data_IF_875691086914
#
_entry.id   IF_875691086914
#
_cell.length_a   1.000
_cell.length_b   1.000
_cell.length_c   1.000
_cell.angle_alpha   90.00
_cell.angle_beta   90.00
_cell.angle_gamma   90.00
#
_symmetry.space_group_name_H-M   'P 1'
#
loop_
_entity.id
_entity.type
_entity.pdbx_description
1 polymer ?
2 non-polymer ?
3 non-polymer ?
4 non-polymer ?
5 non-polymer ?
6 water ?
#
# COMPACT_ATOMS: atom_id res chain seq x y z
N UNK A 24 -14.17 11.37 -20.67
CA UNK A 24 -14.38 11.99 -19.32
C UNK A 24 -13.03 12.28 -18.65
N UNK A 25 -13.06 12.42 -17.31
CA UNK A 25 -11.87 12.83 -16.57
C UNK A 25 -10.83 11.74 -16.58
N UNK A 26 -9.58 12.12 -16.43
CA UNK A 26 -8.42 11.17 -16.39
C UNK A 26 -8.48 10.43 -15.04
N UNK A 27 -8.31 9.08 -15.09
CA UNK A 27 -8.20 8.31 -13.81
C UNK A 27 -6.86 8.62 -13.17
N UNK A 28 -6.87 9.02 -11.90
CA UNK A 28 -5.63 9.15 -11.14
C UNK A 28 -5.01 7.78 -10.85
N UNK A 29 -3.69 7.71 -11.07
CA UNK A 29 -2.99 6.41 -10.92
C UNK A 29 -1.89 6.57 -9.91
N UNK A 30 -1.80 5.54 -9.05
CA UNK A 30 -0.69 5.41 -8.13
C UNK A 30 0.39 4.54 -8.77
N UNK A 31 1.55 5.12 -8.93
CA UNK A 31 2.77 4.42 -9.44
C UNK A 31 3.54 4.07 -8.21
N UNK A 32 3.59 2.78 -7.90
CA UNK A 32 4.01 2.39 -6.51
C UNK A 32 5.35 1.65 -6.57
N UNK A 33 6.36 2.22 -5.91
CA UNK A 33 7.68 1.53 -5.89
C UNK A 33 7.61 0.25 -5.01
N UNK A 34 8.03 -0.88 -5.59
CA UNK A 34 8.00 -2.14 -4.85
C UNK A 34 9.19 -2.33 -3.90
N UNK A 35 8.92 -2.87 -2.70
CA UNK A 35 9.99 -3.33 -1.84
C UNK A 35 10.93 -2.20 -1.52
N UNK A 36 10.30 -1.11 -1.00
CA UNK A 36 11.07 0.09 -0.64
C UNK A 36 11.32 -0.01 0.88
N UNK A 37 12.41 -0.70 1.24
CA UNK A 37 12.61 -1.19 2.61
C UNK A 37 13.78 -0.47 3.33
N UNK A 38 14.58 0.28 2.57
CA UNK A 38 15.66 1.10 3.15
C UNK A 38 15.35 2.58 3.00
N UNK A 39 15.73 3.43 3.98
CA UNK A 39 15.30 4.84 3.99
C UNK A 39 15.78 5.52 2.66
N UNK A 40 16.99 5.17 2.23
CA UNK A 40 17.52 5.79 0.99
C UNK A 40 16.72 5.43 -0.27
N UNK A 41 16.00 4.31 -0.25
CA UNK A 41 15.24 3.92 -1.42
C UNK A 41 13.99 4.77 -1.57
N UNK A 42 13.58 5.47 -0.52
CA UNK A 42 12.35 6.33 -0.69
C UNK A 42 12.63 7.40 -1.79
N UNK A 43 13.75 8.11 -1.66
CA UNK A 43 14.07 9.11 -2.75
C UNK A 43 14.35 8.45 -4.01
N UNK A 44 15.01 7.31 -3.97
CA UNK A 44 15.34 6.66 -5.27
C UNK A 44 14.11 6.37 -6.07
N UNK A 45 13.06 5.81 -5.46
CA UNK A 45 11.85 5.47 -6.21
C UNK A 45 11.01 6.70 -6.53
N UNK A 46 10.91 7.63 -5.56
CA UNK A 46 10.11 8.80 -5.84
C UNK A 46 10.75 9.66 -6.99
N UNK A 47 12.09 9.75 -6.96
CA UNK A 47 12.76 10.55 -8.02
C UNK A 47 12.65 9.90 -9.41
N UNK A 48 12.39 8.57 -9.46
CA UNK A 48 12.15 7.88 -10.73
C UNK A 48 10.67 8.01 -11.22
N UNK A 49 9.83 8.63 -10.40
CA UNK A 49 8.46 8.92 -10.75
C UNK A 49 7.39 8.29 -9.86
N UNK A 50 7.78 7.54 -8.83
CA UNK A 50 6.71 6.97 -7.95
C UNK A 50 6.03 8.03 -7.08
N UNK A 51 4.68 7.91 -6.96
CA UNK A 51 3.95 8.71 -5.97
C UNK A 51 3.53 7.91 -4.78
N UNK A 52 4.05 6.69 -4.69
CA UNK A 52 3.64 5.78 -3.60
C UNK A 52 4.70 4.71 -3.51
N UNK A 53 4.76 4.05 -2.34
CA UNK A 53 5.72 2.99 -2.14
C UNK A 53 5.03 1.82 -1.46
N UNK A 54 5.60 0.64 -1.60
CA UNK A 54 5.22 -0.48 -0.82
C UNK A 54 6.44 -0.93 -0.02
N UNK A 55 6.17 -1.24 1.23
CA UNK A 55 7.21 -1.53 2.23
C UNK A 55 6.81 -2.81 3.01
N UNK A 56 7.78 -3.73 3.18
CA UNK A 56 7.49 -4.98 3.93
C UNK A 56 7.72 -4.75 5.41
N UNK A 57 6.86 -5.35 6.25
CA UNK A 57 6.99 -5.13 7.68
C UNK A 57 7.05 -6.49 8.35
N UNK A 58 8.20 -6.82 8.96
CA UNK A 58 8.33 -8.08 9.70
C UNK A 58 7.91 -7.87 11.13
N UNK A 59 7.55 -8.96 11.84
CA UNK A 59 7.09 -8.85 13.24
C UNK A 59 7.98 -9.77 14.08
N UNK A 60 8.24 -9.34 15.26
CA UNK A 60 8.98 -10.18 16.26
C UNK A 60 7.99 -11.25 16.89
N UNK A 61 8.52 -12.07 17.83
CA UNK A 61 7.71 -13.05 18.37
C UNK A 61 6.56 -12.50 19.24
N UNK A 62 6.61 -11.23 19.64
CA UNK A 62 5.52 -10.61 20.44
C UNK A 62 4.55 -9.79 19.59
N UNK A 63 4.62 -9.95 18.27
CA UNK A 63 3.78 -9.16 17.34
C UNK A 63 4.12 -7.65 17.24
N UNK A 64 5.28 -7.25 17.73
CA UNK A 64 5.76 -5.92 17.50
C UNK A 64 6.45 -5.84 16.16
N UNK A 65 6.14 -4.81 15.35
CA UNK A 65 6.85 -4.68 14.05
C UNK A 65 8.34 -4.59 14.38
N UNK A 66 9.16 -5.21 13.53
CA UNK A 66 10.59 -5.28 13.93
C UNK A 66 11.43 -4.62 12.82
N UNK A 67 11.36 -5.19 11.63
CA UNK A 67 12.16 -4.69 10.47
C UNK A 67 11.33 -4.42 9.27
N UNK A 68 11.85 -3.58 8.36
CA UNK A 68 11.28 -3.53 7.01
C UNK A 68 12.11 -4.48 6.15
N UNK A 69 11.86 -5.74 6.23
CA UNK A 69 12.74 -6.72 5.66
C UNK A 69 11.90 -7.69 4.91
N UNK A 70 12.32 -7.98 3.68
CA UNK A 70 11.56 -8.97 2.92
C UNK A 70 12.34 -10.32 3.06
N UNK A 71 13.61 -10.27 2.64
CA UNK A 71 14.47 -11.50 2.58
C UNK A 71 14.24 -12.38 1.34
N UNK A 72 15.09 -13.41 1.20
CA UNK A 72 15.04 -14.30 0.00
C UNK A 72 13.95 -15.39 0.19
N UNK A 73 13.16 -15.70 -0.87
CA UNK A 73 13.30 -15.12 -2.23
C UNK A 73 12.45 -13.84 -2.47
N UNK A 74 12.87 -13.06 -3.44
CA UNK A 74 12.17 -11.78 -3.73
C UNK A 74 12.13 -11.61 -5.23
N UNK A 75 11.64 -10.45 -5.69
CA UNK A 75 11.56 -10.26 -7.12
C UNK A 75 12.89 -10.39 -7.87
N UNK A 76 12.77 -10.78 -9.14
CA UNK A 76 13.87 -10.90 -10.05
C UNK A 76 14.53 -9.52 -10.26
N UNK A 77 15.87 -9.53 -10.20
CA UNK A 77 16.66 -8.29 -10.34
C UNK A 77 16.76 -7.39 -9.09
N UNK A 78 16.27 -7.87 -7.93
CA UNK A 78 16.30 -7.06 -6.73
C UNK A 78 17.20 -7.69 -5.72
N UNK A 79 17.84 -6.79 -4.99
CA UNK A 79 18.52 -7.16 -3.74
C UNK A 79 17.42 -7.28 -2.64
N UNK A 80 17.33 -8.45 -1.96
CA UNK A 80 16.17 -8.77 -1.10
C UNK A 80 16.47 -8.45 0.36
N UNK A 81 17.66 -7.93 0.62
CA UNK A 81 18.17 -7.98 1.96
C UNK A 81 18.36 -6.58 2.59
N UNK A 82 17.88 -5.50 1.95
CA UNK A 82 18.02 -4.14 2.50
C UNK A 82 16.95 -4.07 3.60
N UNK A 83 17.25 -3.46 4.71
CA UNK A 83 16.16 -3.28 5.74
C UNK A 83 16.56 -2.23 6.72
N UNK A 84 15.54 -1.80 7.50
CA UNK A 84 15.77 -0.94 8.61
C UNK A 84 15.02 -1.51 9.83
N UNK A 85 15.37 -1.05 11.02
CA UNK A 85 14.45 -1.11 12.14
C UNK A 85 13.17 -0.38 11.72
N UNK A 86 12.00 -0.98 12.00
CA UNK A 86 10.75 -0.41 11.47
C UNK A 86 10.56 1.03 11.89
N UNK A 87 10.85 1.35 13.16
CA UNK A 87 10.61 2.75 13.60
C UNK A 87 11.58 3.73 12.92
N UNK A 88 12.78 3.25 12.57
CA UNK A 88 13.73 4.10 11.79
C UNK A 88 13.12 4.42 10.46
N UNK A 89 12.59 3.37 9.80
CA UNK A 89 11.97 3.55 8.51
C UNK A 89 10.83 4.56 8.63
N UNK A 90 10.06 4.48 9.70
CA UNK A 90 8.91 5.39 9.84
C UNK A 90 9.36 6.83 10.02
N UNK A 91 10.47 7.03 10.67
CA UNK A 91 10.98 8.45 10.88
C UNK A 91 11.45 8.95 9.51
N UNK A 92 12.07 8.10 8.69
CA UNK A 92 12.46 8.49 7.31
C UNK A 92 11.29 8.81 6.49
N UNK A 93 10.30 7.96 6.54
CA UNK A 93 9.11 8.18 5.74
C UNK A 93 8.39 9.46 6.24
N UNK A 94 8.33 9.68 7.53
CA UNK A 94 7.79 10.97 8.04
C UNK A 94 8.54 12.15 7.41
N UNK A 95 9.86 12.11 7.40
CA UNK A 95 10.62 13.30 6.79
C UNK A 95 10.22 13.46 5.34
N UNK A 96 10.08 12.34 4.59
CA UNK A 96 9.76 12.42 3.16
C UNK A 96 8.33 12.93 2.96
N UNK A 97 7.50 12.97 3.99
CA UNK A 97 6.07 13.27 3.74
C UNK A 97 5.54 14.37 4.65
N UNK A 98 6.48 15.16 5.19
CA UNK A 98 6.08 16.29 6.10
C UNK A 98 6.48 17.57 5.35
N UNK A 99 5.51 18.35 4.95
CA UNK A 99 5.82 19.65 4.31
C UNK A 99 6.77 20.49 5.16
N UNK A 100 7.76 21.06 4.47
CA UNK A 100 8.75 21.92 5.18
C UNK A 100 10.00 21.14 5.52
N UNK A 101 9.92 19.81 5.58
CA UNK A 101 11.14 19.07 5.90
C UNK A 101 12.13 19.15 4.73
N UNK A 102 13.42 19.14 5.04
CA UNK A 102 14.39 19.25 3.97
C UNK A 102 14.30 18.12 2.97
N UNK A 103 13.79 16.98 3.41
CA UNK A 103 13.65 15.82 2.53
C UNK A 103 12.21 15.63 1.99
N UNK A 104 11.33 16.60 2.21
CA UNK A 104 9.93 16.41 1.81
C UNK A 104 9.80 16.15 0.32
N UNK A 105 9.05 15.10 -0.05
CA UNK A 105 8.67 14.80 -1.41
C UNK A 105 7.17 15.02 -1.52
N UNK A 106 6.81 16.12 -2.17
CA UNK A 106 5.39 16.50 -2.31
C UNK A 106 4.64 15.38 -3.11
N UNK A 107 5.33 14.62 -3.98
CA UNK A 107 4.66 13.68 -4.84
C UNK A 107 4.33 12.39 -4.09
N UNK A 108 4.95 12.17 -2.94
CA UNK A 108 4.78 10.84 -2.22
C UNK A 108 3.55 10.89 -1.36
N UNK A 109 2.47 10.23 -1.79
CA UNK A 109 1.14 10.43 -1.16
C UNK A 109 0.52 9.12 -0.59
N UNK A 110 1.17 7.96 -0.83
CA UNK A 110 0.52 6.68 -0.29
C UNK A 110 1.66 5.73 0.00
N UNK A 111 1.47 4.94 1.07
CA UNK A 111 2.41 3.89 1.45
C UNK A 111 1.58 2.67 1.71
N UNK A 112 1.94 1.56 1.07
CA UNK A 112 1.27 0.29 1.43
C UNK A 112 2.29 -0.47 2.32
N UNK A 113 1.88 -0.83 3.51
CA UNK A 113 2.69 -1.73 4.40
C UNK A 113 2.23 -3.13 4.17
N UNK A 114 3.14 -3.97 3.66
CA UNK A 114 2.88 -5.39 3.40
C UNK A 114 3.22 -6.10 4.67
N UNK A 115 2.20 -6.32 5.56
CA UNK A 115 2.40 -6.79 6.91
C UNK A 115 2.68 -8.30 6.90
N UNK A 116 3.90 -8.66 7.23
CA UNK A 116 4.31 -10.11 7.16
C UNK A 116 3.86 -10.88 8.41
N UNK A 117 2.53 -11.00 8.55
CA UNK A 117 1.90 -11.60 9.75
C UNK A 117 2.02 -13.15 9.73
N UNK A 118 2.56 -13.70 8.67
CA UNK A 118 2.74 -15.19 8.55
C UNK A 118 3.61 -15.79 9.63
N UNK A 119 4.45 -14.98 10.27
CA UNK A 119 5.31 -15.44 11.34
C UNK A 119 4.58 -15.49 12.70
N UNK A 120 3.32 -15.04 12.77
CA UNK A 120 2.65 -14.92 14.04
C UNK A 120 1.64 -16.03 14.11
N UNK A 121 1.21 -16.30 15.30
CA UNK A 121 0.02 -17.17 15.51
C UNK A 121 -1.18 -16.36 15.18
N UNK A 122 -2.25 -17.00 14.78
CA UNK A 122 -3.44 -16.30 14.35
C UNK A 122 -3.97 -15.45 15.50
N UNK A 123 -3.83 -15.85 16.75
CA UNK A 123 -4.38 -15.13 17.81
C UNK A 123 -3.51 -13.95 18.28
N UNK A 124 -2.44 -13.63 17.49
CA UNK A 124 -1.64 -12.40 17.72
C UNK A 124 -1.99 -11.33 16.70
N UNK A 125 -2.96 -11.59 15.81
CA UNK A 125 -3.26 -10.60 14.74
C UNK A 125 -3.74 -9.25 15.33
N UNK A 126 -4.66 -9.31 16.32
CA UNK A 126 -5.13 -8.10 16.97
C UNK A 126 -3.98 -7.40 17.69
N UNK A 127 -3.16 -8.12 18.46
CA UNK A 127 -1.98 -7.52 19.10
C UNK A 127 -1.08 -6.82 18.04
N UNK A 128 -0.87 -7.48 16.90
CA UNK A 128 0.00 -6.86 15.86
C UNK A 128 -0.58 -5.52 15.43
N UNK A 129 -1.93 -5.43 15.26
CA UNK A 129 -2.55 -4.15 14.84
C UNK A 129 -2.30 -3.03 15.87
N UNK A 130 -2.44 -3.39 17.14
CA UNK A 130 -2.20 -2.42 18.21
C UNK A 130 -0.76 -1.95 18.22
N UNK A 131 0.22 -2.94 18.06
CA UNK A 131 1.65 -2.56 18.10
C UNK A 131 1.97 -1.61 16.91
N UNK A 132 1.40 -1.94 15.74
CA UNK A 132 1.55 -1.12 14.53
C UNK A 132 1.04 0.29 14.72
N UNK A 133 -0.18 0.39 15.31
CA UNK A 133 -0.73 1.71 15.61
C UNK A 133 0.13 2.52 16.54
N UNK A 134 0.70 1.86 17.57
CA UNK A 134 1.54 2.62 18.51
C UNK A 134 2.76 3.12 17.79
N UNK A 135 3.40 2.28 16.96
CA UNK A 135 4.58 2.76 16.28
C UNK A 135 4.28 3.87 15.26
N UNK A 136 3.22 3.69 14.48
CA UNK A 136 2.87 4.71 13.50
C UNK A 136 2.52 6.02 14.23
N UNK A 137 1.68 5.93 15.28
CA UNK A 137 1.38 7.16 16.03
C UNK A 137 2.68 7.88 16.51
N UNK A 138 3.55 7.13 17.20
CA UNK A 138 4.74 7.79 17.73
C UNK A 138 5.70 8.33 16.68
N UNK A 139 5.99 7.56 15.62
CA UNK A 139 7.12 7.83 14.75
C UNK A 139 6.76 8.38 13.38
N UNK A 140 5.53 8.09 12.93
CA UNK A 140 5.11 8.59 11.64
C UNK A 140 4.21 9.78 11.81
N UNK A 141 3.19 9.66 12.63
CA UNK A 141 2.25 10.80 12.86
C UNK A 141 2.70 11.74 13.99
N UNK A 142 3.81 11.34 14.66
CA UNK A 142 4.43 12.22 15.71
C UNK A 142 3.47 12.68 16.74
N UNK A 143 2.56 11.82 17.18
CA UNK A 143 1.59 12.19 18.23
C UNK A 143 0.73 13.37 17.83
N UNK A 144 0.50 13.50 16.52
CA UNK A 144 -0.34 14.60 15.99
C UNK A 144 0.40 15.96 15.86
N UNK A 145 1.69 16.01 16.10
CA UNK A 145 2.47 17.24 15.95
C UNK A 145 3.18 17.16 14.58
N UNK A 146 2.58 17.75 13.53
CA UNK A 146 3.31 17.93 12.26
C UNK A 146 3.79 16.57 11.72
N UNK A 147 2.83 15.64 11.70
CA UNK A 147 3.15 14.28 11.25
C UNK A 147 3.23 14.13 9.74
N UNK A 148 3.68 12.96 9.26
CA UNK A 148 3.67 12.67 7.84
C UNK A 148 2.29 12.66 7.24
N UNK A 149 2.19 13.21 6.02
CA UNK A 149 0.85 13.36 5.47
C UNK A 149 0.32 12.21 4.59
N UNK A 150 1.19 11.23 4.27
CA UNK A 150 0.74 10.19 3.30
C UNK A 150 -0.42 9.37 3.88
N UNK A 151 -1.24 8.92 2.95
CA UNK A 151 -2.23 7.87 3.24
C UNK A 151 -1.55 6.52 3.38
N UNK A 152 -2.09 5.64 4.20
CA UNK A 152 -1.43 4.36 4.48
C UNK A 152 -2.44 3.23 4.29
N UNK A 153 -2.01 2.20 3.56
CA UNK A 153 -2.80 0.95 3.34
C UNK A 153 -2.12 -0.10 4.14
N UNK A 154 -2.93 -0.73 4.99
CA UNK A 154 -2.46 -1.87 5.84
C UNK A 154 -2.83 -3.11 5.01
N UNK A 155 -1.81 -3.69 4.38
CA UNK A 155 -2.07 -4.87 3.56
C UNK A 155 -1.80 -6.18 4.33
N UNK A 156 -2.84 -7.01 4.47
CA UNK A 156 -2.75 -8.19 5.31
C UNK A 156 -2.77 -9.42 4.39
N UNK A 157 -1.86 -10.33 4.59
CA UNK A 157 -1.79 -11.44 3.61
C UNK A 157 -2.68 -12.62 3.87
N UNK A 158 -3.33 -12.65 5.04
CA UNK A 158 -4.17 -13.82 5.39
C UNK A 158 -5.52 -13.33 5.84
N UNK A 159 -6.61 -13.68 5.15
CA UNK A 159 -7.93 -13.21 5.56
C UNK A 159 -8.25 -13.50 7.01
N UNK A 160 -7.70 -14.59 7.58
CA UNK A 160 -8.00 -14.92 8.96
C UNK A 160 -7.35 -13.96 9.95
N UNK A 161 -6.47 -13.08 9.43
CA UNK A 161 -5.86 -12.06 10.27
C UNK A 161 -6.63 -10.77 10.28
N UNK A 162 -7.89 -10.75 9.83
CA UNK A 162 -8.67 -9.52 9.85
C UNK A 162 -8.78 -8.82 11.25
N UNK A 163 -8.68 -9.55 12.39
CA UNK A 163 -8.72 -8.83 13.68
C UNK A 163 -7.60 -7.80 13.84
N UNK A 164 -6.54 -7.87 13.03
CA UNK A 164 -5.50 -6.84 13.08
C UNK A 164 -6.11 -5.44 12.91
N UNK A 165 -7.14 -5.33 12.06
CA UNK A 165 -7.71 -4.00 11.77
C UNK A 165 -8.36 -3.42 13.02
N UNK A 166 -9.15 -4.23 13.71
CA UNK A 166 -9.79 -3.73 14.96
C UNK A 166 -8.77 -3.37 16.02
N UNK A 167 -7.71 -4.15 16.09
CA UNK A 167 -6.66 -3.83 17.06
C UNK A 167 -6.08 -2.46 16.77
N UNK A 168 -5.77 -2.22 15.46
CA UNK A 168 -5.13 -0.98 15.05
C UNK A 168 -6.07 0.17 15.36
N UNK A 169 -7.34 0.07 14.96
CA UNK A 169 -8.27 1.16 15.22
C UNK A 169 -8.49 1.38 16.73
N UNK A 170 -8.60 0.33 17.52
CA UNK A 170 -8.87 0.48 18.98
C UNK A 170 -7.68 1.11 19.64
N UNK A 171 -6.46 0.82 19.15
CA UNK A 171 -5.28 1.41 19.78
C UNK A 171 -5.18 2.91 19.48
N UNK A 172 -5.47 3.30 18.22
CA UNK A 172 -5.45 4.77 17.93
C UNK A 172 -6.52 5.46 18.75
N UNK A 173 -7.64 4.76 18.96
CA UNK A 173 -8.77 5.35 19.74
C UNK A 173 -8.31 5.55 21.19
N UNK A 174 -7.72 4.50 21.75
CA UNK A 174 -7.23 4.56 23.14
C UNK A 174 -6.21 5.67 23.33
N UNK A 175 -5.35 5.84 22.33
CA UNK A 175 -4.35 6.88 22.40
C UNK A 175 -4.84 8.29 22.09
N UNK A 176 -6.13 8.40 21.77
CA UNK A 176 -6.71 9.76 21.57
C UNK A 176 -6.56 10.31 20.18
N UNK A 177 -6.26 9.47 19.15
CA UNK A 177 -6.16 9.98 17.79
C UNK A 177 -7.01 9.13 16.85
N UNK A 178 -8.29 8.88 17.18
CA UNK A 178 -9.14 8.07 16.31
C UNK A 178 -9.27 8.67 14.86
N UNK A 179 -9.15 9.97 14.69
CA UNK A 179 -9.25 10.67 13.42
C UNK A 179 -8.18 10.24 12.42
N UNK A 180 -7.06 9.68 12.95
CA UNK A 180 -5.98 9.31 11.99
C UNK A 180 -6.45 8.14 11.17
N UNK A 181 -7.50 7.43 11.57
CA UNK A 181 -8.13 6.40 10.68
C UNK A 181 -8.64 6.97 9.39
N UNK A 182 -8.81 8.27 9.29
CA UNK A 182 -9.19 8.92 7.97
C UNK A 182 -8.02 8.75 6.98
N UNK A 183 -6.77 8.58 7.48
CA UNK A 183 -5.63 8.42 6.62
C UNK A 183 -5.30 6.95 6.36
N UNK A 184 -6.15 6.03 6.77
CA UNK A 184 -5.80 4.56 6.75
C UNK A 184 -6.78 3.74 5.92
N UNK A 185 -6.24 2.84 5.10
CA UNK A 185 -7.13 1.97 4.33
C UNK A 185 -6.57 0.56 4.45
N UNK A 186 -7.12 -0.32 3.60
CA UNK A 186 -7.04 -1.78 3.84
C UNK A 186 -6.82 -2.50 2.56
N UNK A 187 -6.08 -3.63 2.65
CA UNK A 187 -5.92 -4.56 1.52
C UNK A 187 -5.73 -5.94 2.11
N UNK A 188 -6.19 -6.96 1.34
CA UNK A 188 -5.89 -8.37 1.61
C UNK A 188 -5.16 -8.88 0.35
N UNK A 189 -3.91 -9.31 0.59
CA UNK A 189 -2.99 -9.50 -0.54
C UNK A 189 -2.84 -10.94 -1.06
N UNK A 190 -3.62 -11.82 -0.46
CA UNK A 190 -3.37 -13.26 -0.68
C UNK A 190 -3.91 -13.79 -1.97
N UNK A 191 -4.54 -12.99 -2.97
CA UNK A 191 -5.23 -13.33 -4.23
C UNK A 191 -6.36 -14.27 -3.89
N UNK A 192 -7.04 -14.01 -2.79
CA UNK A 192 -8.25 -14.87 -2.45
C UNK A 192 -9.37 -14.51 -3.37
N UNK A 193 -10.33 -15.41 -3.46
CA UNK A 193 -11.51 -15.07 -4.24
C UNK A 193 -12.18 -13.80 -3.70
N UNK A 194 -12.62 -12.97 -4.68
CA UNK A 194 -13.18 -11.64 -4.31
C UNK A 194 -14.36 -11.74 -3.36
N UNK A 195 -15.25 -12.74 -3.57
CA UNK A 195 -16.32 -12.85 -2.59
C UNK A 195 -15.84 -13.20 -1.19
N UNK A 196 -14.80 -14.04 -1.05
CA UNK A 196 -14.24 -14.35 0.26
C UNK A 196 -13.57 -13.11 0.91
N UNK A 197 -12.88 -12.30 0.09
CA UNK A 197 -12.38 -10.97 0.60
C UNK A 197 -13.54 -10.13 1.17
N UNK A 198 -14.64 -9.99 0.39
CA UNK A 198 -15.76 -9.16 0.89
C UNK A 198 -16.31 -9.69 2.19
N UNK A 199 -16.45 -11.02 2.36
CA UNK A 199 -16.88 -11.61 3.63
C UNK A 199 -15.94 -11.28 4.79
N UNK A 200 -14.61 -11.26 4.53
CA UNK A 200 -13.66 -10.88 5.53
C UNK A 200 -13.89 -9.45 6.02
N UNK A 201 -14.14 -8.54 5.07
CA UNK A 201 -14.39 -7.16 5.43
C UNK A 201 -15.69 -7.03 6.20
N UNK A 202 -16.66 -7.85 5.81
CA UNK A 202 -17.96 -7.81 6.54
C UNK A 202 -17.77 -8.26 7.98
N UNK A 203 -17.00 -9.31 8.19
CA UNK A 203 -16.58 -9.75 9.53
C UNK A 203 -15.88 -8.73 10.34
N UNK A 204 -15.02 -7.95 9.69
CA UNK A 204 -14.26 -6.92 10.30
C UNK A 204 -15.05 -5.62 10.51
N UNK A 205 -16.28 -5.53 9.97
CA UNK A 205 -17.08 -4.33 10.12
C UNK A 205 -16.59 -3.21 9.23
N UNK A 206 -15.86 -3.52 8.15
CA UNK A 206 -15.26 -2.45 7.31
C UNK A 206 -16.06 -2.19 6.09
N UNK A 207 -16.33 -0.88 5.85
CA UNK A 207 -17.16 -0.48 4.71
C UNK A 207 -16.66 0.59 3.80
N UNK A 208 -15.37 0.87 3.83
CA UNK A 208 -14.82 1.82 2.91
C UNK A 208 -13.29 1.75 3.07
N UNK A 209 -12.60 2.55 2.26
CA UNK A 209 -11.11 2.70 2.26
C UNK A 209 -10.50 1.35 1.84
N UNK A 210 -11.05 0.69 0.83
CA UNK A 210 -10.61 -0.67 0.49
C UNK A 210 -9.86 -0.66 -0.86
N UNK A 211 -8.57 -1.05 -0.80
CA UNK A 211 -7.78 -1.29 -1.99
C UNK A 211 -7.77 -2.85 -2.19
N UNK A 212 -7.66 -3.27 -3.43
CA UNK A 212 -7.54 -4.71 -3.78
C UNK A 212 -6.33 -4.92 -4.65
N UNK A 213 -5.35 -5.53 -4.05
CA UNK A 213 -4.15 -6.03 -4.81
C UNK A 213 -4.51 -7.28 -5.59
N UNK A 214 -3.82 -7.40 -6.71
CA UNK A 214 -3.79 -8.62 -7.47
C UNK A 214 -2.40 -8.74 -8.07
N UNK A 215 -1.75 -9.90 -7.91
CA UNK A 215 -0.43 -9.98 -8.55
C UNK A 215 0.36 -11.20 -8.24
N UNK A 216 1.61 -11.14 -8.72
CA UNK A 216 2.58 -12.21 -8.48
C UNK A 216 3.95 -11.61 -8.72
N UNK A 217 4.97 -12.25 -8.17
CA UNK A 217 6.32 -11.82 -8.40
C UNK A 217 6.57 -11.62 -9.90
N UNK A 218 7.37 -10.60 -10.21
CA UNK A 218 7.80 -10.35 -11.57
C UNK A 218 8.52 -11.62 -12.21
N UNK A 219 8.91 -12.56 -11.34
CA UNK A 219 9.62 -13.78 -11.82
C UNK A 219 8.66 -14.76 -12.50
N UNK A 220 7.32 -14.61 -12.31
CA UNK A 220 6.40 -15.66 -12.78
C UNK A 220 5.30 -15.06 -13.63
N UNK A 221 4.70 -15.84 -14.55
CA UNK A 221 3.61 -15.21 -15.41
C UNK A 221 2.21 -15.10 -14.69
N UNK A 222 1.42 -14.18 -15.18
CA UNK A 222 0.01 -14.04 -14.61
C UNK A 222 -0.81 -13.30 -15.62
N UNK A 223 -2.07 -13.66 -15.71
CA UNK A 223 -3.03 -12.93 -16.58
C UNK A 223 -3.93 -12.08 -15.66
N UNK A 224 -4.88 -11.57 -16.50
CA UNK A 224 -5.71 -10.48 -15.90
C UNK A 224 -7.04 -10.93 -15.37
N UNK A 225 -7.32 -12.22 -15.34
CA UNK A 225 -8.65 -12.64 -14.91
C UNK A 225 -9.10 -12.07 -13.54
N UNK A 226 -8.25 -12.18 -12.53
CA UNK A 226 -8.70 -11.74 -11.17
C UNK A 226 -8.71 -10.23 -11.10
N UNK A 227 -7.76 -9.57 -11.78
CA UNK A 227 -7.77 -8.09 -11.90
C UNK A 227 -9.11 -7.65 -12.48
N UNK A 228 -9.54 -8.37 -13.52
CA UNK A 228 -10.83 -7.99 -14.18
C UNK A 228 -12.01 -8.20 -13.19
N UNK A 229 -12.02 -9.23 -12.37
CA UNK A 229 -13.06 -9.50 -11.43
C UNK A 229 -13.02 -8.42 -10.35
N UNK A 230 -11.80 -8.00 -9.99
CA UNK A 230 -11.73 -6.97 -8.93
C UNK A 230 -12.25 -5.61 -9.45
N UNK A 231 -11.85 -5.28 -10.67
CA UNK A 231 -12.38 -4.06 -11.33
C UNK A 231 -13.89 -4.15 -11.52
N UNK A 232 -14.42 -5.34 -11.87
CA UNK A 232 -15.86 -5.41 -12.00
C UNK A 232 -16.57 -5.14 -10.69
N UNK A 233 -16.01 -5.64 -9.58
CA UNK A 233 -16.61 -5.42 -8.27
C UNK A 233 -16.52 -3.93 -8.00
N UNK A 234 -15.34 -3.37 -8.11
CA UNK A 234 -15.14 -1.89 -7.86
C UNK A 234 -16.18 -1.01 -8.66
N UNK A 235 -16.46 -1.39 -9.92
CA UNK A 235 -17.28 -0.50 -10.77
C UNK A 235 -18.72 -0.82 -10.69
N UNK A 236 -19.07 -1.82 -9.87
CA UNK A 236 -20.48 -2.22 -9.76
C UNK A 236 -21.15 -1.33 -8.73
N UNK A 237 -22.46 -1.27 -8.87
CA UNK A 237 -23.20 -0.43 -8.00
C UNK A 237 -23.05 -0.78 -6.53
N UNK A 238 -23.02 -2.07 -6.18
CA UNK A 238 -22.96 -2.44 -4.78
C UNK A 238 -21.67 -3.19 -4.39
N UNK A 239 -20.59 -2.93 -5.13
CA UNK A 239 -19.30 -3.58 -4.81
C UNK A 239 -18.66 -2.92 -3.58
N UNK A 240 -17.57 -3.51 -3.10
CA UNK A 240 -16.92 -3.00 -1.89
C UNK A 240 -15.51 -2.44 -2.13
N UNK A 241 -14.96 -2.69 -3.35
CA UNK A 241 -13.58 -2.25 -3.58
C UNK A 241 -13.57 -0.82 -4.06
N UNK A 242 -12.70 0.02 -3.52
CA UNK A 242 -12.54 1.38 -4.04
C UNK A 242 -11.48 1.50 -5.12
N UNK A 243 -10.33 0.86 -4.91
CA UNK A 243 -9.24 0.94 -5.89
C UNK A 243 -8.62 -0.42 -6.07
N UNK A 244 -8.08 -0.66 -7.27
CA UNK A 244 -7.44 -1.93 -7.65
C UNK A 244 -6.01 -1.65 -8.04
N UNK A 245 -5.06 -2.44 -7.52
CA UNK A 245 -3.70 -2.28 -7.99
C UNK A 245 -3.05 -3.62 -8.29
N UNK A 246 -2.20 -3.59 -9.32
CA UNK A 246 -1.67 -4.84 -9.93
C UNK A 246 -0.16 -4.85 -9.69
N UNK A 247 0.43 -5.99 -9.32
CA UNK A 247 1.89 -6.02 -8.96
C UNK A 247 2.45 -7.38 -9.50
N UNK A 248 3.76 -7.47 -9.68
CA UNK A 248 4.66 -6.34 -9.81
C UNK A 248 4.95 -6.25 -11.33
N UNK A 249 4.91 -5.05 -11.89
CA UNK A 249 4.89 -4.85 -13.37
C UNK A 249 6.10 -4.00 -13.75
N UNK A 250 7.00 -4.56 -14.61
CA UNK A 250 8.25 -3.94 -14.94
C UNK A 250 8.42 -3.76 -16.52
N UNK A 251 7.37 -4.14 -17.22
CA UNK A 251 7.39 -4.11 -18.70
C UNK A 251 6.36 -3.09 -19.21
N UNK A 252 6.66 -2.43 -20.31
CA UNK A 252 5.66 -1.47 -20.88
C UNK A 252 4.43 -2.20 -21.39
N UNK A 253 4.60 -3.34 -22.05
CA UNK A 253 3.40 -4.03 -22.54
C UNK A 253 2.40 -4.38 -21.43
N UNK A 254 2.94 -4.91 -20.31
CA UNK A 254 2.13 -5.31 -19.16
C UNK A 254 1.45 -4.08 -18.50
N UNK A 255 2.21 -3.03 -18.48
CA UNK A 255 1.69 -1.70 -18.00
C UNK A 255 0.48 -1.31 -18.84
N UNK A 256 0.65 -1.36 -20.18
CA UNK A 256 -0.48 -0.98 -21.00
C UNK A 256 -1.69 -1.90 -20.77
N UNK A 257 -1.47 -3.22 -20.64
CA UNK A 257 -2.55 -4.16 -20.40
C UNK A 257 -3.28 -3.89 -19.10
N UNK A 258 -2.51 -3.51 -18.08
CA UNK A 258 -3.15 -3.23 -16.76
C UNK A 258 -3.93 -1.93 -16.83
N UNK A 259 -3.33 -0.86 -17.43
CA UNK A 259 -4.07 0.42 -17.61
C UNK A 259 -5.35 0.14 -18.40
N UNK A 260 -5.20 -0.58 -19.54
CA UNK A 260 -6.44 -0.86 -20.35
C UNK A 260 -7.53 -1.63 -19.59
N UNK A 261 -7.13 -2.48 -18.66
CA UNK A 261 -8.03 -3.15 -17.72
C UNK A 261 -8.65 -2.21 -16.70
N UNK A 262 -8.12 -1.00 -16.59
CA UNK A 262 -8.78 -0.03 -15.70
C UNK A 262 -8.27 -0.02 -14.26
N UNK A 263 -7.09 -0.55 -14.01
CA UNK A 263 -6.57 -0.53 -12.61
C UNK A 263 -6.24 0.91 -12.19
N UNK A 264 -6.20 1.13 -10.87
CA UNK A 264 -5.85 2.47 -10.33
C UNK A 264 -4.39 2.58 -9.90
N UNK A 265 -3.74 1.46 -9.74
CA UNK A 265 -2.36 1.45 -9.24
C UNK A 265 -1.56 0.37 -9.93
N UNK A 266 -0.27 0.66 -10.07
CA UNK A 266 0.63 -0.36 -10.61
C UNK A 266 1.88 -0.36 -9.74
N UNK A 267 2.19 -1.50 -9.12
CA UNK A 267 3.40 -1.62 -8.34
C UNK A 267 4.49 -2.16 -9.21
N UNK A 268 5.69 -1.55 -9.05
CA UNK A 268 6.81 -1.76 -10.03
C UNK A 268 8.18 -1.69 -9.37
N UNK A 269 9.16 -2.33 -9.98
CA UNK A 269 10.54 -2.08 -9.60
C UNK A 269 11.13 -0.92 -10.40
N UNK A 270 10.40 -0.44 -11.44
CA UNK A 270 10.92 0.66 -12.34
C UNK A 270 9.84 1.73 -12.61
N UNK A 271 9.71 2.69 -11.63
CA UNK A 271 8.68 3.73 -11.79
C UNK A 271 8.88 4.50 -13.10
N UNK A 272 10.10 4.60 -13.61
CA UNK A 272 10.31 5.40 -14.81
C UNK A 272 9.72 4.69 -16.04
N UNK A 273 9.64 3.33 -16.04
CA UNK A 273 8.96 2.60 -17.13
C UNK A 273 7.48 2.92 -17.13
N UNK A 274 6.86 2.89 -15.92
CA UNK A 274 5.44 3.15 -15.87
C UNK A 274 5.13 4.59 -16.29
N UNK A 275 5.95 5.52 -15.81
CA UNK A 275 5.80 6.93 -16.09
C UNK A 275 5.88 7.13 -17.63
N UNK A 276 6.83 6.47 -18.26
CA UNK A 276 7.04 6.61 -19.75
C UNK A 276 5.72 6.16 -20.43
N UNK A 277 5.08 5.07 -19.99
CA UNK A 277 3.83 4.63 -20.58
C UNK A 277 2.69 5.61 -20.37
N UNK A 278 2.58 6.16 -19.15
CA UNK A 278 1.57 7.11 -18.89
C UNK A 278 1.78 8.38 -19.69
N UNK A 279 3.01 8.63 -20.14
CA UNK A 279 3.26 9.87 -20.90
C UNK A 279 3.10 9.61 -22.37
N UNK A 280 2.78 8.39 -22.78
CA UNK A 280 2.42 8.14 -24.20
C UNK A 280 1.17 8.91 -24.52
N UNK A 281 1.14 9.48 -25.73
CA UNK A 281 0.00 10.41 -25.99
C UNK A 281 -1.37 9.77 -25.79
N UNK A 282 -1.61 8.49 -26.14
CA UNK A 282 -2.91 7.92 -25.97
C UNK A 282 -3.25 7.74 -24.47
N UNK A 283 -2.22 7.45 -23.66
CA UNK A 283 -2.46 7.21 -22.23
C UNK A 283 -2.60 8.55 -21.46
N UNK A 284 -1.94 9.60 -21.97
CA UNK A 284 -2.06 10.94 -21.30
C UNK A 284 -3.50 11.42 -21.33
N UNK A 285 -4.30 11.00 -22.31
CA UNK A 285 -5.71 11.39 -22.40
C UNK A 285 -6.64 10.73 -21.41
N UNK A 286 -6.14 9.64 -20.79
CA UNK A 286 -6.99 8.77 -20.01
C UNK A 286 -6.54 8.60 -18.55
N UNK A 287 -5.28 8.95 -18.28
CA UNK A 287 -4.74 8.77 -16.96
C UNK A 287 -3.90 9.97 -16.55
N UNK A 288 -3.75 10.17 -15.26
CA UNK A 288 -2.76 11.15 -14.76
C UNK A 288 -2.17 10.66 -13.45
N UNK A 289 -1.01 11.19 -13.09
CA UNK A 289 -0.41 10.70 -11.80
C UNK A 289 -1.17 11.30 -10.60
N UNK A 290 -1.63 10.44 -9.67
CA UNK A 290 -2.38 10.90 -8.50
C UNK A 290 -1.58 11.90 -7.67
N UNK A 291 -2.26 12.92 -7.20
CA UNK A 291 -1.67 13.89 -6.23
C UNK A 291 -2.34 13.75 -4.87
N UNK A 292 -1.87 14.58 -3.91
CA UNK A 292 -2.42 14.50 -2.57
C UNK A 292 -3.93 14.74 -2.55
N UNK A 293 -4.44 15.53 -3.49
CA UNK A 293 -5.86 15.85 -3.42
C UNK A 293 -6.74 14.79 -4.00
N UNK A 294 -6.13 13.73 -4.60
CA UNK A 294 -6.92 12.59 -5.03
C UNK A 294 -7.07 11.61 -3.87
N UNK A 295 -8.27 11.58 -3.27
CA UNK A 295 -8.43 10.80 -2.05
C UNK A 295 -8.41 9.33 -2.48
N UNK A 296 -7.51 8.55 -1.83
CA UNK A 296 -7.35 7.17 -2.30
C UNK A 296 -8.52 6.27 -1.86
N UNK A 297 -9.49 6.79 -1.10
CA UNK A 297 -10.51 5.89 -0.67
C UNK A 297 -11.76 6.05 -1.51
N UNK A 298 -11.67 6.91 -2.53
CA UNK A 298 -12.90 7.22 -3.37
C UNK A 298 -12.79 6.45 -4.67
N UNK A 299 -13.85 5.73 -5.02
CA UNK A 299 -13.82 5.08 -6.31
C UNK A 299 -13.86 6.11 -7.45
N UNK A 300 -13.04 5.97 -8.46
CA UNK A 300 -13.01 6.96 -9.55
C UNK A 300 -14.27 6.79 -10.45
N UNK A 301 -14.86 7.93 -10.82
CA UNK A 301 -16.01 8.00 -11.77
C UNK A 301 -15.71 8.86 -13.07
X LIG B 1 5.89 -7.06 -0.30
X LIG C 1 10.75 -10.71 -16.88
X LIG C 1 11.29 -10.87 -15.59
X LIG C 1 10.32 -12.09 -17.36
X LIG C 1 9.51 -11.99 -18.51
X LIG D 1 5.03 -1.89 24.11
X LIG D 1 3.70 -2.37 23.85
X LIG D 1 6.02 -3.04 23.95
X LIG D 1 5.77 -3.83 22.77
X LIG D 1 5.82 -5.25 23.03
X LIG D 1 6.91 -5.81 23.96
X LIG D 1 6.37 -6.98 24.64
X LIG E 1 -0.38 -2.57 23.44
X LIG E 1 1.08 -2.49 23.32
X LIG E 1 -0.96 -3.82 22.84
X LIG E 1 -0.37 -4.94 23.50
X LIG E 1 -0.98 -6.13 23.04
X LIG E 1 -0.25 -7.24 23.74
X LIG E 1 3.75 -7.15 24.32
X LIG E 1 3.18 -8.31 23.76
X LIG E 1 1.73 -8.29 24.06
X LIG E 1 1.11 -7.23 23.42
X LIG F 1 -12.54 -15.73 6.01
X LIG F 1 -13.49 -14.94 5.27
X LIG F 1 -12.23 -15.04 7.32
X LIG F 1 -12.50 -15.93 8.44
X LIG G 1 3.91 -14.88 22.60
X LIG G 1 5.19 -14.17 22.46
X LIG G 1 3.92 -16.22 21.89
X LIG G 1 2.67 -16.87 22.18
X LIG H 1 -2.47 14.98 -28.04
X LIG H 1 -1.74 13.81 -28.39
X LIG H 1 -3.30 15.52 -29.18
X LIG H 1 -4.45 14.76 -29.34
X LIG H 1 -4.59 14.38 -30.74
X LIG H 1 -5.96 13.79 -31.11
X LIG H 1 -9.20 12.63 -29.10
X LIG H 1 -9.38 13.96 -29.64
X LIG H 1 -8.32 14.23 -30.73
X LIG H 1 -6.98 14.25 -30.20
X LIG I 1 0.71 18.20 -22.14
X LIG I 1 1.72 17.50 -21.33
X LIG I 1 0.05 17.29 -23.18
X LIG I 1 0.94 16.65 -24.10
X LIG I 1 0.36 16.10 -25.29
X LIG I 1 0.82 14.65 -25.55
X LIG I 1 2.24 14.35 -25.47
X LIG J 1 -17.82 -6.07 2.17
X LIG J 1 -18.86 -6.71 1.41
X LIG J 1 -18.26 -4.85 3.01
X LIG J 1 -17.76 -3.60 2.49
#
# INVERSE_FOLDING_TARGET
>A
MGSSHHHHHHSSGLVPRGSHMLEGNRRPIWIMGAMVNAIGQIDEFVNLGANSIETDVSFDDNANPEYTYHGIPCDCGRNCKKYENFNDFLKGLRSATTPGNSKYQEKLVLVVFDLKTGSLYDNQANDAGKKLAKNLLQHYWNNGNNGGRAYIVLSIPDLNHYPLIKGFKDQLTKDGHPELMDKVGHDFSGNDDIGDVGKAYKKAGITGHIWQSDGITNCLPRGLSRVNAAVANRDSANGFINKVYYWTVDKRSTTRDALDAGVDGIMTNYPDVITDVLNEAAYKKKFRVATYDDNPWVTFKK
>B hetero
1 MG MG
>C hetero
1 EDO C1 O1 C2 O2
>D hetero
1 PEG C1 O1 C2 O2 C3 C4 O4
>E hetero
1 PGE C1 O1 C2 O2 C3 C4 O4 C6 C5 O3
>F hetero
1 EDO C1 O1 C2 O2
>G hetero
1 EDO C1 O1 C2 O2
>H hetero
1 PGE C1 O1 C2 O2 C3 C4 O4 C6 C5 O3
>I hetero
1 PEG C1 O1 C2 O2 C3 C4 O4
>J hetero
1 EDO C1 O1 C2 O2
#
